data_IF_522699223201
#
_entry.id   IF_522699223201
#
_cell.length_a   1.000
_cell.length_b   1.000
_cell.length_c   1.000
_cell.angle_alpha   90.00
_cell.angle_beta   90.00
_cell.angle_gamma   90.00
#
_symmetry.space_group_name_H-M   'P 1'
#
loop_
_entity.id
_entity.type
_entity.pdbx_description
1 polymer ?
#
# COMPACT_ATOMS: atom_id res chain seq x y z
N UNK A 1 47.29 48.29 -16.50
CA UNK A 1 47.86 47.11 -15.89
C UNK A 1 46.60 45.95 -15.84
N UNK A 2 47.14 44.49 -16.22
CA UNK A 2 45.59 44.38 -16.70
C UNK A 2 45.49 43.12 -15.24
N UNK A 3 44.01 43.54 -15.97
CA UNK A 3 43.56 42.08 -15.00
C UNK A 3 42.74 41.24 -15.99
N UNK A 4 42.83 40.23 -16.62
CA UNK A 4 42.60 39.04 -17.05
C UNK A 4 41.61 38.58 -17.27
N UNK A 5 40.53 38.08 -18.62
CA UNK A 5 39.10 37.66 -18.69
C UNK A 5 39.34 36.38 -17.87
N UNK A 6 38.42 36.06 -17.11
CA UNK A 6 37.72 34.85 -16.38
C UNK A 6 36.97 34.02 -17.53
N UNK A 7 37.56 33.15 -18.29
CA UNK A 7 36.84 32.54 -19.51
C UNK A 7 35.51 31.75 -19.05
N UNK A 8 34.15 32.16 -19.25
CA UNK A 8 32.94 31.78 -19.23
C UNK A 8 32.81 30.53 -19.78
N UNK A 9 33.38 29.84 -20.61
CA UNK A 9 33.24 28.16 -21.53
C UNK A 9 33.43 27.21 -20.35
N UNK A 10 34.11 27.62 -19.31
CA UNK A 10 34.49 26.25 -18.77
C UNK A 10 33.57 26.01 -16.76
N UNK A 11 32.86 26.87 -16.73
CA UNK A 11 32.04 27.04 -15.62
C UNK A 11 30.80 26.66 -16.25
N UNK A 12 30.48 26.62 -17.35
CA UNK A 12 29.03 25.83 -17.55
C UNK A 12 29.09 24.29 -18.33
N UNK A 13 30.53 23.74 -18.37
CA UNK A 13 30.30 22.51 -18.40
C UNK A 13 30.53 21.40 -17.55
N UNK A 14 31.16 22.10 -16.56
CA UNK A 14 30.94 21.50 -15.05
C UNK A 14 29.69 21.60 -14.96
N UNK A 15 28.49 22.53 -14.65
CA UNK A 15 27.47 22.51 -14.27
C UNK A 15 26.78 21.46 -15.09
N UNK A 16 26.64 21.57 -16.25
CA UNK A 16 26.27 20.18 -17.21
C UNK A 16 25.83 18.98 -16.40
N UNK A 17 27.61 18.46 -16.30
CA UNK A 17 28.35 17.35 -15.54
C UNK A 17 27.50 16.93 -14.68
N UNK A 18 27.53 17.77 -13.60
CA UNK A 18 26.73 18.10 -11.92
C UNK A 18 25.67 17.40 -12.07
N UNK A 19 24.61 18.18 -13.02
CA UNK A 19 23.14 17.55 -13.65
C UNK A 19 23.31 16.28 -13.60
N UNK A 20 24.24 16.03 -14.36
CA UNK A 20 23.95 14.84 -15.33
C UNK A 20 24.30 12.78 -14.54
N UNK A 21 25.41 13.82 -13.25
CA UNK A 21 25.98 12.47 -12.98
C UNK A 21 24.87 12.57 -11.11
N UNK A 22 24.54 13.18 -11.38
CA UNK A 22 23.31 13.04 -9.75
C UNK A 22 22.25 12.75 -10.07
N UNK A 23 21.49 12.68 -11.12
CA UNK A 23 20.06 12.45 -11.53
C UNK A 23 19.69 10.64 -12.31
N UNK A 24 20.77 10.11 -11.80
CA UNK A 24 19.99 8.61 -11.72
C UNK A 24 19.63 8.16 -10.60
N UNK A 25 19.13 8.84 -9.72
CA UNK A 25 18.25 8.21 -8.97
C UNK A 25 16.80 9.01 -8.36
N UNK A 26 16.33 9.59 -9.49
CA UNK A 26 14.74 9.99 -9.41
C UNK A 26 13.73 9.26 -10.19
N UNK A 27 14.46 8.55 -11.10
CA UNK A 27 13.28 7.67 -11.97
C UNK A 27 13.22 6.38 -11.86
N UNK A 28 12.99 5.63 -10.32
CA UNK A 28 12.89 4.28 -9.66
C UNK A 28 11.10 4.72 -9.52
N UNK A 29 10.66 4.82 -10.63
CA UNK A 29 9.33 4.69 -10.71
C UNK A 29 9.58 3.23 -9.34
N UNK A 30 8.65 3.42 -8.38
CA UNK A 30 8.45 1.80 -7.61
C UNK A 30 7.07 1.32 -7.43
N UNK A 31 7.14 0.34 -9.44
CA UNK A 31 6.69 -0.41 -9.19
C UNK A 31 5.67 -1.00 -8.44
N UNK A 32 4.70 -1.15 -8.18
CA UNK A 32 4.14 -2.18 -7.15
C UNK A 32 3.56 -3.26 -7.94
N UNK A 33 3.90 -4.01 -8.65
CA UNK A 33 3.51 -4.52 -10.18
C UNK A 33 3.36 -6.21 -9.22
N UNK A 34 3.83 -6.49 -8.04
CA UNK A 34 3.30 -7.81 -8.02
C UNK A 34 2.79 -7.95 -6.40
N UNK A 35 1.65 -7.02 -5.83
CA UNK A 35 0.59 -6.85 -4.76
C UNK A 35 0.08 -8.27 -5.45
N UNK A 36 0.16 -9.13 -4.46
CA UNK A 36 -0.79 -10.42 -4.29
C UNK A 36 -1.84 -10.17 -3.74
N UNK A 37 -2.96 -10.34 -3.71
CA UNK A 37 -4.18 -9.77 -3.46
C UNK A 37 -4.80 -11.60 -3.11
N UNK A 38 -5.06 -12.12 -1.40
CA UNK A 38 -6.09 -12.85 -1.36
C UNK A 38 -6.99 -12.69 -1.33
N UNK A 39 -8.25 -13.43 -1.86
CA UNK A 39 -9.57 -13.28 -2.16
C UNK A 39 -10.55 -13.64 -1.19
N UNK A 40 -11.44 -12.94 -0.54
CA UNK A 40 -12.33 -13.76 0.50
C UNK A 40 -12.38 -15.19 0.61
N UNK A 41 -12.43 -15.65 -0.47
CA UNK A 41 -12.74 -17.24 -1.07
C UNK A 41 -11.72 -17.78 -0.36
N UNK A 42 -10.57 -17.47 -0.31
CA UNK A 42 -9.17 -18.16 -0.31
C UNK A 42 -9.05 -18.13 0.96
N UNK A 43 -9.33 -16.96 1.83
CA UNK A 43 -9.00 -16.98 3.51
C UNK A 43 -10.21 -17.36 4.26
N UNK A 44 -11.15 -18.23 3.54
CA UNK A 44 -12.50 -18.96 3.96
C UNK A 44 -13.34 -17.52 4.55
N UNK A 45 -13.37 -16.34 4.00
CA UNK A 45 -14.80 -15.44 4.36
C UNK A 45 -15.90 -15.94 4.67
N UNK A 46 -16.59 -15.51 5.85
CA UNK A 46 -17.89 -15.91 5.78
C UNK A 46 -18.74 -14.98 5.17
N UNK A 47 -19.94 -14.85 4.83
CA UNK A 47 -20.76 -13.84 3.57
C UNK A 47 -20.76 -12.68 4.54
N UNK A 48 -20.52 -11.77 3.99
CA UNK A 48 -21.25 -10.32 4.42
C UNK A 48 -23.29 -10.57 4.87
N UNK A 49 -23.60 -10.04 6.00
CA UNK A 49 -24.97 -9.68 6.23
C UNK A 49 -25.72 -8.79 5.80
N UNK A 50 -24.98 -7.60 4.98
CA UNK A 50 -25.50 -6.79 4.27
C UNK A 50 -24.56 -5.51 3.80
N UNK A 51 -24.48 -5.45 2.59
CA UNK A 51 -23.50 -4.51 1.87
C UNK A 51 -24.19 -3.00 1.35
N UNK A 52 -23.60 -1.98 1.62
CA UNK A 52 -23.37 -0.63 0.97
C UNK A 52 -22.31 -0.43 -0.10
N UNK A 53 -22.58 0.02 -1.19
CA UNK A 53 -22.06 0.23 -2.16
C UNK A 53 -21.58 1.46 -2.00
N UNK A 54 -20.23 1.98 -2.34
CA UNK A 54 -19.69 3.37 -2.68
C UNK A 54 -20.04 4.01 -4.24
N UNK A 55 -20.82 4.79 -3.98
CA UNK A 55 -21.25 5.27 -5.58
C UNK A 55 -19.59 6.36 -5.62
N UNK A 56 -19.18 6.58 -7.33
CA UNK A 56 -18.04 7.60 -7.77
C UNK A 56 -16.72 6.99 -7.42
N UNK A 57 -16.24 8.49 -7.20
CA UNK A 57 -14.81 8.41 -6.98
C UNK A 57 -14.40 8.36 -5.73
N UNK A 58 -13.14 7.48 -5.26
CA UNK A 58 -12.79 7.08 -3.60
C UNK A 58 -11.42 7.85 -3.79
N UNK A 59 -11.33 8.91 -3.21
CA UNK A 59 -10.32 10.10 -3.50
C UNK A 59 -9.57 9.88 -2.02
N UNK A 60 -9.89 9.21 -1.09
CA UNK A 60 -9.60 8.65 0.10
C UNK A 60 -9.41 7.41 0.88
N UNK A 61 -8.18 6.93 1.32
CA UNK A 61 -7.99 5.90 1.90
C UNK A 61 -7.57 6.35 3.51
N UNK A 62 -7.43 5.60 4.29
CA UNK A 62 -7.59 5.39 5.61
C UNK A 62 -7.26 4.21 6.60
N UNK A 63 -5.69 4.59 6.98
CA UNK A 63 -4.53 3.77 7.52
C UNK A 63 -5.02 3.41 8.96
N UNK A 64 -5.13 1.90 8.84
CA UNK A 64 -5.77 1.70 10.50
C UNK A 64 -5.14 0.02 11.01
N UNK A 65 -4.34 0.19 12.22
CA UNK A 65 -3.85 -1.07 12.63
C UNK A 65 -5.18 -2.34 13.12
N UNK A 66 -5.12 -3.34 13.24
CA UNK A 66 -5.99 -4.03 13.55
C UNK A 66 -5.97 -4.32 15.22
N UNK A 67 -4.99 -3.79 15.73
CA UNK A 67 -4.73 -4.20 17.51
C UNK A 67 -4.66 -5.50 17.49
N UNK A 68 -4.97 -6.51 16.86
CA UNK A 68 -5.12 -8.09 17.00
C UNK A 68 -3.44 -8.63 17.19
N UNK A 69 -3.37 -10.00 17.17
CA UNK A 69 -1.99 -10.97 16.87
C UNK A 69 -1.23 -10.43 15.34
N UNK A 70 -0.64 -10.70 15.15
CA UNK A 70 0.69 -10.37 14.31
C UNK A 70 0.57 -11.96 13.61
N UNK A 71 0.52 -11.88 12.17
CA UNK A 71 0.93 -13.14 11.60
C UNK A 71 2.17 -12.85 10.50
N UNK A 72 2.89 -14.43 10.25
CA UNK A 72 4.14 -13.73 9.18
C UNK A 72 3.75 -15.07 8.05
N UNK A 73 2.93 -16.14 7.64
CA UNK A 73 2.85 -17.21 7.14
C UNK A 73 1.50 -16.65 6.34
N UNK A 74 0.89 -17.16 5.17
CA UNK A 74 -0.21 -17.43 4.53
C UNK A 74 -1.53 -17.61 5.41
N UNK A 75 -1.07 -19.48 6.04
CA UNK A 75 -1.83 -20.11 7.06
C UNK A 75 -2.31 -18.76 8.47
N UNK A 76 -1.05 -18.39 8.86
CA UNK A 76 -1.11 -18.17 10.25
C UNK A 76 -2.52 -16.47 9.59
N UNK A 77 -1.89 -15.71 8.57
CA UNK A 77 -2.64 -14.66 8.49
C UNK A 77 -3.95 -14.90 7.86
N UNK A 78 -4.33 -15.98 6.72
CA UNK A 78 -5.42 -16.53 6.76
C UNK A 78 -6.62 -16.38 8.43
N UNK A 79 -6.15 -17.37 8.92
CA UNK A 79 -6.40 -17.70 10.38
C UNK A 79 -6.31 -16.25 10.76
N UNK A 80 -5.93 -15.32 10.91
CA UNK A 80 -5.72 -13.96 12.10
C UNK A 80 -6.75 -13.38 11.62
N UNK A 81 -7.19 -13.13 10.02
CA UNK A 81 -8.29 -12.16 9.60
C UNK A 81 -9.88 -12.85 9.66
N UNK A 82 -9.75 -14.51 9.51
CA UNK A 82 -10.91 -14.63 9.93
C UNK A 82 -11.25 -14.55 11.58
N UNK A 83 -10.09 -14.50 12.24
CA UNK A 83 -10.77 -13.88 14.11
C UNK A 83 -11.17 -12.66 14.13
N UNK A 84 -10.54 -11.90 13.26
CA UNK A 84 -11.05 -10.50 13.21
C UNK A 84 -12.32 -10.53 12.73
N UNK A 85 -12.83 -10.96 11.36
CA UNK A 85 -14.03 -10.97 10.68
C UNK A 85 -14.81 -11.40 11.84
N UNK A 86 -14.51 -12.86 12.58
CA UNK A 86 -15.89 -13.64 13.50
C UNK A 86 -15.89 -12.25 14.55
N UNK A 87 -15.11 -11.71 15.45
CA UNK A 87 -14.93 -10.98 16.07
C UNK A 87 -16.12 -9.43 15.65
N UNK A 88 -15.73 -8.81 14.59
CA UNK A 88 -16.84 -8.18 14.24
C UNK A 88 -18.03 -8.30 13.84
N UNK A 89 -18.24 -9.62 13.11
CA UNK A 89 -19.99 -10.10 12.97
C UNK A 89 -20.41 -10.75 14.38
N UNK A 90 -19.97 -11.21 14.84
CA UNK A 90 -20.55 -12.20 15.82
C UNK A 90 -20.38 -11.38 17.55
N UNK A 91 -19.18 -10.62 17.53
CA UNK A 91 -19.24 -9.63 18.65
C UNK A 91 -19.49 -8.34 19.03
N UNK A 92 -19.29 -7.79 17.55
CA UNK A 92 -20.10 -6.24 17.20
C UNK A 92 -21.29 -6.28 16.28
N UNK A 93 -22.00 -7.34 16.45
CA UNK A 93 -22.95 -7.05 15.27
C UNK A 93 -22.57 -6.53 13.99
N UNK A 94 -21.60 -6.55 13.15
CA UNK A 94 -21.31 -5.79 12.03
C UNK A 94 -21.97 -6.73 11.54
N UNK A 95 -22.11 -6.31 9.82
CA UNK A 95 -22.38 -6.89 8.41
C UNK A 95 -21.11 -7.55 7.81
N UNK A 96 -19.90 -6.74 8.18
CA UNK A 96 -18.63 -7.82 7.69
C UNK A 96 -17.71 -7.04 8.42
N UNK A 97 -15.73 -7.89 8.62
CA UNK A 97 -15.20 -7.18 9.00
C UNK A 97 -15.32 -5.80 8.66
N UNK A 98 -14.30 -4.87 9.10
CA UNK A 98 -14.62 -3.43 9.30
C UNK A 98 -13.91 -2.47 8.27
N UNK A 99 -12.76 -3.60 7.72
CA UNK A 99 -11.86 -2.67 6.55
C UNK A 99 -12.34 -3.90 5.22
N UNK A 100 -11.71 -2.80 4.16
CA UNK A 100 -11.72 -2.89 2.71
C UNK A 100 -10.61 -4.20 2.37
N UNK A 101 -9.43 -3.68 2.97
CA UNK A 101 -8.19 -4.55 2.77
C UNK A 101 -7.39 -4.59 4.05
N UNK A 102 -6.90 -5.91 4.08
CA UNK A 102 -5.87 -6.35 5.21
C UNK A 102 -4.65 -6.43 4.77
N UNK A 103 -3.41 -5.55 5.57
CA UNK A 103 -2.15 -6.49 5.06
C UNK A 103 -1.55 -7.19 5.90
N UNK A 104 -1.29 -8.27 5.89
CA UNK A 104 -0.26 -9.26 6.65
C UNK A 104 1.11 -9.22 6.73
N UNK A 105 2.06 -9.29 8.18
CA UNK A 105 2.85 -9.24 8.53
C UNK A 105 4.01 -10.06 7.06
N UNK A 106 3.23 -11.08 6.10
CA UNK A 106 3.36 -11.26 5.02
C UNK A 106 3.49 -10.97 3.94
N UNK A 107 3.86 -10.03 4.02
CA UNK A 107 3.23 -9.22 3.11
C UNK A 107 2.27 -9.06 1.91
N UNK A 108 1.39 -10.05 2.02
CA UNK A 108 0.10 -10.01 0.94
C UNK A 108 -0.89 -8.99 1.65
N UNK A 109 -1.69 -8.81 0.67
CA UNK A 109 -3.42 -8.06 0.70
C UNK A 109 -4.05 -9.19 0.40
N UNK A 110 -4.91 -9.15 1.85
CA UNK A 110 -6.18 -9.57 1.85
C UNK A 110 -7.75 -8.99 1.45
N UNK A 111 -8.26 -9.38 0.72
CA UNK A 111 -9.43 -8.55 0.45
C UNK A 111 -10.76 -9.17 1.92
N UNK A 112 -11.23 -7.78 2.11
CA UNK A 112 -12.16 -7.27 3.53
C UNK A 112 -13.04 -7.23 2.44
N UNK A 113 -13.93 -6.04 2.40
CA UNK A 113 -14.91 -5.61 1.81
C UNK A 113 -14.80 -5.05 0.35
N UNK A 114 -13.50 -4.86 -0.09
CA UNK A 114 -13.32 -4.72 -1.25
C UNK A 114 -14.01 -3.28 -1.61
N UNK A 115 -13.79 -3.39 -2.98
CA UNK A 115 -13.66 -1.72 -4.03
C UNK A 115 -15.24 -1.33 -3.80
N UNK A 116 -15.90 -2.37 -4.14
CA UNK A 116 -17.41 -1.79 -3.85
C UNK A 116 -18.24 -1.24 -3.01
#
# INVERSE_FOLDING_TARGET
>A
MYITNMDMKLTWICYIWIMIATVPCFIGAFQCNNVEIVSRAEWNASEPKGTTNFTGNKPYATIHHTAMARCFDLAACKRQIKVIQDFHQNNRSWWDIGYNFLIGEDGRVYEGRGWY
#
